data_IF_416972391769
#
_entry.id   IF_416972391769
#
_cell.length_a   1.000
_cell.length_b   1.000
_cell.length_c   1.000
_cell.angle_alpha   90.00
_cell.angle_beta   90.00
_cell.angle_gamma   90.00
#
_symmetry.space_group_name_H-M   'P 1'
#
loop_
_entity.id
_entity.type
_entity.pdbx_description
1 polymer ?
#
# COMPACT_ATOMS: atom_id res chain seq x y z
N UNK A 1 8.97 -15.74 5.49
CA UNK A 1 8.60 -16.61 4.43
C UNK A 1 9.82 -16.22 2.74
N UNK A 2 11.01 -17.22 2.87
CA UNK A 2 11.78 -16.79 2.16
C UNK A 2 11.86 -17.40 0.58
N UNK A 3 11.57 -16.64 -0.27
CA UNK A 3 11.34 -16.58 -1.96
C UNK A 3 12.96 -16.81 -2.43
N UNK A 4 13.00 -17.36 -3.26
CA UNK A 4 14.79 -17.53 -4.22
C UNK A 4 14.83 -16.16 -4.78
N UNK A 5 15.90 -15.45 -5.21
CA UNK A 5 15.99 -14.40 -6.01
C UNK A 5 15.70 -14.29 -7.61
N UNK A 6 15.73 -15.84 -7.83
CA UNK A 6 14.88 -15.66 -8.99
C UNK A 6 13.51 -16.19 -8.97
N UNK A 7 12.93 -16.43 -8.11
CA UNK A 7 10.92 -16.11 -8.07
C UNK A 7 11.35 -15.01 -8.29
N UNK A 8 11.71 -14.18 -6.65
CA UNK A 8 11.72 -12.76 -7.08
C UNK A 8 11.60 -11.79 -8.15
N UNK A 9 12.77 -12.36 -8.85
CA UNK A 9 12.89 -11.39 -10.34
C UNK A 9 11.77 -12.03 -11.09
N UNK A 10 11.36 -13.40 -11.49
CA UNK A 10 10.28 -13.48 -11.85
C UNK A 10 9.02 -12.96 -12.00
N UNK A 11 8.41 -13.11 -10.41
CA UNK A 11 7.36 -12.40 -10.38
C UNK A 11 7.53 -10.63 -10.10
N UNK A 12 8.86 -9.74 -9.97
CA UNK A 12 8.72 -8.50 -10.49
C UNK A 12 8.51 -8.42 -12.01
N UNK A 13 8.97 -9.18 -12.97
CA UNK A 13 9.09 -8.95 -14.22
C UNK A 13 7.33 -9.66 -14.46
N UNK A 14 6.72 -10.32 -14.14
CA UNK A 14 5.38 -10.67 -14.48
C UNK A 14 4.72 -9.38 -13.88
N UNK A 15 4.76 -8.77 -13.37
CA UNK A 15 3.94 -7.54 -12.45
C UNK A 15 3.91 -5.87 -13.87
N UNK A 16 4.86 -6.52 -14.49
CA UNK A 16 4.48 -5.25 -15.80
C UNK A 16 4.05 -5.96 -17.36
N UNK A 17 3.94 -7.08 -17.52
CA UNK A 17 2.94 -7.85 -18.66
C UNK A 17 1.30 -7.39 -18.58
N UNK A 18 1.36 -7.19 -20.01
CA UNK A 18 0.06 -6.64 -20.34
C UNK A 18 -1.46 -7.86 -19.98
N UNK A 19 -1.03 -8.79 -19.83
CA UNK A 19 -1.90 -10.35 -19.50
C UNK A 19 -2.28 -10.25 -17.53
N UNK A 20 -1.33 -9.51 -16.90
CA UNK A 20 -1.17 -9.35 -15.65
C UNK A 20 -2.18 -8.06 -15.64
N UNK A 21 -1.91 -7.21 -16.27
CA UNK A 21 -2.85 -5.65 -16.43
C UNK A 21 -4.06 -5.92 -16.35
N UNK A 22 -4.54 -6.75 -17.45
CA UNK A 22 -6.23 -7.62 -18.07
C UNK A 22 -6.52 -8.29 -16.34
N UNK A 23 -5.75 -8.86 -16.13
CA UNK A 23 -6.41 -9.90 -14.65
C UNK A 23 -6.49 -9.03 -13.57
N UNK A 24 -5.48 -7.71 -13.61
CA UNK A 24 -5.98 -6.64 -12.49
C UNK A 24 -7.17 -6.13 -12.20
N UNK A 25 -7.11 -5.64 -13.51
CA UNK A 25 -8.73 -4.66 -14.07
C UNK A 25 -9.74 -5.91 -13.55
N UNK A 26 -9.69 -7.21 -13.94
CA UNK A 26 -10.98 -7.75 -13.53
C UNK A 26 -11.16 -8.18 -12.30
N UNK A 27 -9.85 -7.96 -11.75
CA UNK A 27 -9.98 -8.71 -10.07
C UNK A 27 -10.05 -6.79 -9.13
N UNK A 28 -10.33 -5.60 -9.66
CA UNK A 28 -10.07 -4.55 -8.47
C UNK A 28 -10.99 -4.91 -7.28
N UNK A 29 -10.68 -4.58 -6.18
CA UNK A 29 -11.81 -4.58 -4.88
C UNK A 29 -11.24 -3.46 -4.11
N UNK A 30 -12.04 -3.13 -3.29
CA UNK A 30 -12.14 -1.59 -2.65
C UNK A 30 -11.15 -2.19 -1.25
N UNK A 31 -9.83 -1.46 -0.80
CA UNK A 31 -9.03 -1.52 -0.01
C UNK A 31 -9.33 -1.59 1.26
N UNK A 32 -9.55 -2.34 2.39
CA UNK A 32 -10.23 -2.62 3.49
C UNK A 32 -9.21 -1.48 4.74
N UNK A 33 -8.30 -0.52 3.94
CA UNK A 33 -7.61 0.02 4.73
C UNK A 33 -8.33 1.55 4.78
N UNK A 34 -9.24 1.71 4.06
CA UNK A 34 -9.98 2.95 3.79
C UNK A 34 -11.42 2.87 4.10
N UNK A 35 -12.33 3.74 4.84
CA UNK A 35 -13.79 3.87 4.79
C UNK A 35 -14.44 5.08 4.56
N UNK A 36 -15.41 4.84 3.38
CA UNK A 36 -16.49 5.51 2.81
C UNK A 36 -16.80 6.50 4.23
N UNK A 37 -17.02 7.82 4.14
CA UNK A 37 -17.90 8.91 5.28
C UNK A 37 -19.09 9.21 4.60
N UNK A 38 -19.87 9.77 5.70
CA UNK A 38 -21.03 10.08 5.48
C UNK A 38 -21.27 11.53 4.38
N UNK A 39 -20.15 11.95 4.49
CA UNK A 39 -19.71 13.07 3.43
C UNK A 39 -19.15 12.96 2.07
N UNK A 40 -19.11 11.25 1.58
CA UNK A 40 -18.71 10.75 0.84
C UNK A 40 -16.94 10.68 0.42
N UNK A 41 -16.20 11.08 1.08
CA UNK A 41 -14.68 11.12 2.02
C UNK A 41 -14.20 9.74 2.16
N UNK A 42 -13.08 9.55 1.60
CA UNK A 42 -12.54 7.71 2.20
C UNK A 42 -11.72 8.42 3.25
N UNK A 43 -11.56 7.43 4.40
CA UNK A 43 -10.28 8.38 5.55
C UNK A 43 -10.03 6.70 5.91
N UNK A 44 -8.64 6.75 6.40
CA UNK A 44 -8.10 5.44 6.99
C UNK A 44 -8.89 5.03 7.93
N UNK A 45 -9.00 3.58 7.74
CA UNK A 45 -9.01 3.10 8.90
C UNK A 45 -8.06 2.18 9.52
N UNK A 46 -8.26 2.10 11.68
CA UNK A 46 -7.17 1.12 12.44
C UNK A 46 -6.60 -0.09 11.20
N UNK A 47 -5.83 -0.15 11.32
CA UNK A 47 -4.96 -1.37 10.38
C UNK A 47 -3.60 -2.01 11.36
N UNK A 48 -4.26 -2.76 12.26
CA UNK A 48 -3.11 -3.23 13.32
C UNK A 48 -2.41 -3.99 13.19
N UNK A 49 -1.32 -4.25 13.43
CA UNK A 49 -0.22 -4.85 13.09
C UNK A 49 1.46 -4.34 13.54
N UNK A 50 1.94 -4.81 13.09
CA UNK A 50 3.59 -4.52 13.73
C UNK A 50 4.53 -5.09 12.17
N UNK A 51 5.14 -4.08 11.83
CA UNK A 51 5.91 -3.84 10.31
C UNK A 51 7.57 -3.10 11.02
N UNK A 52 8.46 -3.85 10.41
CA UNK A 52 10.15 -2.63 10.50
C UNK A 52 9.84 -2.12 9.07
N UNK A 53 9.90 -0.53 9.16
CA UNK A 53 9.75 0.31 8.09
C UNK A 53 11.04 0.99 8.06
N UNK A 54 11.58 1.65 6.70
CA UNK A 54 12.27 3.02 6.91
C UNK A 54 11.25 4.14 7.61
N UNK A 55 12.08 5.54 8.07
CA UNK A 55 11.83 6.44 8.45
C UNK A 55 10.09 6.95 7.43
N UNK A 56 9.70 7.65 7.85
CA UNK A 56 8.40 7.98 6.82
C UNK A 56 8.75 8.79 6.37
N UNK A 57 7.97 9.17 4.96
CA UNK A 57 8.66 10.62 4.07
C UNK A 57 8.67 11.41 4.39
N UNK A 58 7.58 12.46 5.99
CA UNK A 58 8.40 13.64 6.64
C UNK A 58 9.56 13.33 7.78
N UNK A 59 10.13 12.50 7.30
CA UNK A 59 11.52 12.33 8.35
C UNK A 59 12.93 11.38 7.33
N UNK A 60 12.37 11.02 6.61
CA UNK A 60 13.39 10.23 5.42
C UNK A 60 14.16 11.28 4.53
N UNK A 61 15.08 11.40 4.80
CA UNK A 61 16.17 12.81 4.05
C UNK A 61 16.75 11.47 3.16
N UNK A 62 17.05 10.19 3.02
CA UNK A 62 17.43 9.31 2.14
C UNK A 62 16.80 9.30 0.91
N UNK A 63 15.69 8.85 0.89
CA UNK A 63 14.48 8.56 0.04
C UNK A 63 14.10 9.95 -0.42
N UNK A 64 14.15 10.71 -0.01
CA UNK A 64 13.24 12.15 -0.40
C UNK A 64 13.05 11.98 -2.04
N UNK A 65 13.83 11.86 -2.51
CA UNK A 65 13.70 11.69 -4.33
C UNK A 65 12.75 10.92 -4.78
N UNK A 66 12.64 9.75 -4.03
CA UNK A 66 12.32 8.50 -4.53
C UNK A 66 10.25 8.81 -3.93
N UNK A 67 10.57 9.58 -2.95
CA UNK A 67 9.27 10.15 -2.37
C UNK A 67 8.44 11.15 -3.03
N UNK A 68 9.56 11.90 -3.62
CA UNK A 68 8.81 13.03 -4.65
C UNK A 68 8.21 12.47 -5.71
N UNK A 69 9.10 11.65 -6.38
CA UNK A 69 8.72 11.18 -8.19
C UNK A 69 7.14 10.29 -7.91
N UNK A 70 7.69 9.50 -6.42
CA UNK A 70 5.75 8.45 -6.17
C UNK A 70 5.05 9.53 -6.13
N UNK A 71 4.61 11.11 -4.90
CA UNK A 71 4.05 12.11 -4.96
C UNK A 71 3.51 12.62 -6.34
N UNK A 72 4.89 12.59 -7.44
CA UNK A 72 3.98 13.41 -8.75
C UNK A 72 3.32 12.49 -9.23
N UNK A 73 3.71 10.78 -8.99
CA UNK A 73 2.83 9.87 -9.83
C UNK A 73 1.66 9.75 -9.58
N UNK A 74 1.09 10.28 -8.11
CA UNK A 74 -0.02 10.20 -7.45
C UNK A 74 -0.85 11.41 -8.20
N UNK A 75 -0.45 12.40 -8.08
CA UNK A 75 -1.32 13.79 -9.28
C UNK A 75 -1.21 13.26 -10.28
N UNK A 76 -0.59 12.94 -10.67
CA UNK A 76 -0.80 12.32 -12.35
C UNK A 76 -1.41 11.66 -12.36
N UNK A 77 -1.35 10.69 -11.69
CA UNK A 77 -3.35 9.51 -11.86
C UNK A 77 -4.62 10.16 -11.32
N UNK A 78 -4.44 11.56 -10.40
CA UNK A 78 -5.63 12.05 -10.03
C UNK A 78 -6.15 12.47 -11.62
N UNK A 79 -5.29 13.19 -12.42
CA UNK A 79 -5.58 13.68 -13.86
C UNK A 79 -6.34 12.87 -14.63
N UNK A 80 -5.78 11.34 -14.61
CA UNK A 80 -6.14 10.29 -15.32
C UNK A 80 -7.72 9.61 -14.86
N UNK A 81 -8.01 9.97 -13.69
CA UNK A 81 -9.34 9.37 -13.06
C UNK A 81 -10.06 9.84 -12.44
N UNK A 82 -11.52 9.16 -12.71
CA UNK A 82 -12.33 9.28 -11.79
C UNK A 82 -11.99 9.82 -10.33
N UNK A 83 -12.65 11.18 -9.59
CA UNK A 83 -12.32 10.97 -8.45
C UNK A 83 -12.46 9.91 -7.49
N UNK A 84 -13.34 8.79 -7.51
CA UNK A 84 -13.77 8.12 -6.56
C UNK A 84 -13.45 6.80 -6.75
N UNK A 85 -12.22 6.76 -8.33
CA UNK A 85 -11.28 5.32 -8.40
C UNK A 85 -10.21 5.60 -7.78
N UNK A 86 -9.64 6.39 -6.91
CA UNK A 86 -8.69 6.41 -6.88
C UNK A 86 -8.36 7.28 -5.16
N UNK A 87 -8.00 6.59 -3.94
CA UNK A 87 -7.29 7.38 -2.76
C UNK A 87 -5.92 7.38 -2.98
N UNK A 88 -5.87 8.24 -2.40
CA UNK A 88 -4.25 9.12 -2.10
C UNK A 88 -3.74 8.44 -0.89
N UNK A 89 -2.32 8.01 -0.69
CA UNK A 89 -2.17 7.63 0.41
C UNK A 89 -1.31 9.10 0.94
N UNK A 90 -1.27 9.24 2.02
CA UNK A 90 -0.21 10.67 2.48
C UNK A 90 1.16 10.49 2.19
N UNK A 91 1.87 11.46 1.47
CA UNK A 91 2.84 11.08 1.11
C UNK A 91 4.19 11.64 2.39
N UNK A 92 3.62 11.93 3.36
CA UNK A 92 4.45 12.05 4.99
C UNK A 92 4.51 11.07 5.58
N UNK A 93 3.57 9.98 4.95
CA UNK A 93 3.51 8.66 5.97
C UNK A 93 4.12 7.70 4.46
N UNK A 94 5.05 7.73 3.55
CA UNK A 94 5.22 6.87 2.77
C UNK A 94 6.85 6.60 2.94
N UNK A 95 6.59 4.80 3.27
CA UNK A 95 7.84 4.39 3.74
C UNK A 95 8.22 3.00 2.82
N UNK A 96 8.98 2.87 2.90
CA UNK A 96 9.85 1.29 2.57
C UNK A 96 9.50 -0.07 3.50
N UNK A 97 8.70 -0.98 3.66
CA UNK A 97 8.25 -1.85 4.53
C UNK A 97 9.76 -3.19 4.45
N UNK A 98 10.46 -3.17 5.36
CA UNK A 98 11.55 -4.34 5.20
C UNK A 98 10.82 -5.73 6.00
N UNK A 99 9.75 -5.96 6.61
CA UNK A 99 9.20 -7.08 7.52
C UNK A 99 8.66 -6.61 7.89
N UNK A 100 7.38 -7.66 7.60
CA UNK A 100 6.22 -7.60 8.08
C UNK A 100 5.94 -8.41 9.39
N UNK A 101 5.70 -8.21 10.95
CA UNK A 101 6.10 -9.11 12.05
C UNK A 101 4.83 -9.58 12.56
N UNK A 102 3.91 -9.25 12.45
CA UNK A 102 2.33 -9.56 12.66
C UNK A 102 1.47 -8.79 11.89
N UNK A 103 0.80 -9.48 11.13
CA UNK A 103 -0.54 -9.63 10.51
C UNK A 103 -1.49 -8.97 11.19
N UNK A 104 -2.81 -8.13 10.19
CA UNK A 104 -3.52 -7.65 11.04
C UNK A 104 -4.47 -8.75 11.65
N UNK A 105 -4.96 -10.07 10.78
CA UNK A 105 -5.53 -10.47 11.20
C UNK A 105 -5.20 -11.47 12.76
N UNK A 106 -3.76 -12.00 12.85
CA UNK A 106 -3.00 -12.70 13.92
C UNK A 106 -3.04 -11.44 14.85
N UNK A 107 -2.48 -9.68 14.94
CA UNK A 107 -3.17 -9.57 16.11
C UNK A 107 -4.82 -9.22 16.64
N UNK A 108 -5.32 -9.17 15.64
CA UNK A 108 -6.60 -9.71 15.97
C UNK A 108 -7.17 -10.56 16.94
N UNK A 109 -6.63 -12.20 16.35
CA UNK A 109 -6.80 -12.91 17.12
C UNK A 109 -5.86 -13.12 18.93
N UNK A 110 -4.72 -12.68 18.29
CA UNK A 110 -4.48 -12.00 19.84
C UNK A 110 -4.85 -11.35 20.83
N UNK A 111 -5.59 -10.26 20.40
CA UNK A 111 -6.45 -9.59 21.48
C UNK A 111 -7.81 -10.23 21.90
N UNK A 112 -8.42 -10.93 20.87
CA UNK A 112 -9.40 -12.21 21.36
C UNK A 112 -9.23 -13.03 22.48
N UNK A 113 -7.84 -13.47 22.39
CA UNK A 113 -7.54 -14.47 23.10
C UNK A 113 -6.79 -14.19 24.34
N UNK A 114 -6.50 -12.53 24.91
CA UNK A 114 -6.37 -11.73 25.87
C UNK A 114 -6.65 -10.53 25.57
N UNK A 115 -7.93 -11.10 26.53
CA UNK A 115 -8.81 -9.28 26.22
C UNK A 115 -8.37 -8.46 28.05
#
# INVERSE_FOLDING_TARGET
MDESHNTYLNRVAKMTLPATYKSQIANIQESPKFRLTEDGSRKPVPFPGYSVITPPGAEDTENAGIYADLAACQQHLTKQLEPDLLVLVDPASFHFTLADLIWDSACRTATEANP
#
